data_IF_549256758070
#
_entry.id   IF_549256758070
#
_cell.length_a   1.000
_cell.length_b   1.000
_cell.length_c   1.000
_cell.angle_alpha   90.00
_cell.angle_beta   90.00
_cell.angle_gamma   90.00
#
_symmetry.space_group_name_H-M   'P 1'
#
loop_
_entity.id
_entity.type
_entity.pdbx_description
1 polymer ?
#
# COMPACT_ATOMS: atom_id res chain seq x y z
N UNK A 1 -9.78 14.33 -3.01
CA UNK A 1 -8.85 13.85 -3.28
C UNK A 1 -7.88 13.51 -2.17
N UNK A 2 -7.48 11.96 -2.64
CA UNK A 2 -6.13 11.58 -1.45
C UNK A 2 -4.79 11.61 -1.99
N UNK A 3 -4.29 12.30 -0.98
CA UNK A 3 -2.79 12.58 -0.94
C UNK A 3 -1.98 11.26 -0.41
N UNK A 4 -0.62 11.21 -1.12
CA UNK A 4 0.36 10.01 -0.57
C UNK A 4 0.79 10.43 0.95
N UNK A 5 0.02 9.54 1.51
CA UNK A 5 0.24 9.41 2.75
C UNK A 5 1.90 9.38 3.84
N UNK A 6 1.92 10.50 4.46
CA UNK A 6 2.79 10.90 5.17
C UNK A 6 3.10 10.71 6.72
N UNK A 7 3.60 10.41 7.41
CA UNK A 7 4.02 10.16 9.05
C UNK A 7 4.96 10.49 9.46
N UNK A 8 4.83 11.42 10.53
CA UNK A 8 5.62 12.43 11.14
C UNK A 8 6.16 12.55 12.43
N UNK A 9 6.30 11.14 13.14
CA UNK A 9 6.21 10.72 14.25
C UNK A 9 6.80 9.03 14.35
N UNK A 10 7.21 8.68 15.10
CA UNK A 10 7.36 6.92 14.76
C UNK A 10 6.18 6.38 15.29
N UNK A 11 5.48 6.97 16.45
CA UNK A 11 3.93 6.44 16.82
C UNK A 11 3.01 6.35 15.28
N UNK A 12 3.15 7.89 14.58
CA UNK A 12 2.10 8.01 13.66
C UNK A 12 2.68 7.26 12.26
N UNK A 13 3.61 6.97 12.43
CA UNK A 13 4.50 5.95 11.34
C UNK A 13 4.16 4.61 11.62
N UNK A 14 3.89 3.96 13.09
CA UNK A 14 3.55 2.54 13.27
C UNK A 14 2.25 2.63 13.15
N UNK A 15 1.11 3.32 12.90
CA UNK A 15 -0.05 3.28 12.97
C UNK A 15 -0.34 3.28 11.39
N UNK A 16 0.31 4.26 10.49
CA UNK A 16 0.30 3.94 9.05
C UNK A 16 0.82 3.03 8.52
N UNK A 17 1.52 2.81 8.71
CA UNK A 17 2.17 1.44 8.50
C UNK A 17 1.65 0.17 8.82
N UNK A 18 1.04 -0.46 9.86
CA UNK A 18 -0.14 -1.17 10.48
C UNK A 18 -0.65 -0.86 9.61
N UNK A 19 -1.60 0.14 9.25
CA UNK A 19 -2.51 -0.06 8.51
C UNK A 19 -2.84 -0.45 7.20
N UNK A 20 -1.02 0.47 6.16
CA UNK A 20 -0.85 -0.15 5.26
C UNK A 20 -0.89 -1.69 4.95
N UNK A 21 -0.04 -2.64 5.99
CA UNK A 21 -0.15 -3.79 5.87
C UNK A 21 -1.63 -4.55 5.95
N UNK A 22 -2.67 -3.95 7.31
CA UNK A 22 -3.59 -4.57 6.78
C UNK A 22 -4.49 -4.43 5.55
N UNK A 23 -4.26 -2.99 5.09
CA UNK A 23 -4.72 -2.93 3.96
C UNK A 23 -4.65 -3.59 2.79
N UNK A 24 -3.46 -4.01 2.28
CA UNK A 24 -2.70 -5.37 1.54
C UNK A 24 -3.09 -6.27 2.10
N UNK A 25 -2.88 -6.83 3.21
CA UNK A 25 -3.62 -8.46 3.43
C UNK A 25 -5.48 -8.56 3.37
N UNK A 26 -5.66 -7.41 3.12
CA UNK A 26 -7.32 -7.57 2.67
C UNK A 26 -8.31 -7.01 1.51
N UNK A 27 -6.78 -6.66 0.98
CA UNK A 27 -7.59 -6.06 -0.70
C UNK A 27 -6.50 -6.64 -1.60
N UNK A 28 -5.29 -7.18 -1.06
CA UNK A 28 -4.31 -7.71 -2.78
C UNK A 28 -5.34 -8.78 -2.71
N UNK A 29 -4.59 -9.46 -3.70
CA UNK A 29 -5.38 -10.73 -4.55
C UNK A 29 -4.30 -12.56 -3.79
N UNK A 30 -3.14 -11.88 -3.46
CA UNK A 30 -2.38 -12.71 -3.16
C UNK A 30 -1.41 -12.09 -1.69
N UNK A 31 -0.83 -13.59 -1.07
CA UNK A 31 0.47 -13.54 0.18
C UNK A 31 1.06 -12.50 0.05
N UNK A 32 1.03 -11.91 1.00
CA UNK A 32 2.57 -11.27 1.27
C UNK A 32 3.64 -12.18 1.17
N UNK A 33 4.70 -12.14 0.10
CA UNK A 33 5.91 -13.12 0.03
C UNK A 33 7.08 -12.29 0.92
N UNK A 34 6.88 -11.06 1.18
CA UNK A 34 8.41 -10.14 1.78
C UNK A 34 7.03 -8.80 2.85
N UNK A 35 8.32 -9.08 4.19
CA UNK A 35 7.77 -7.52 4.88
C UNK A 35 8.50 -7.63 5.60
N UNK A 36 9.08 -6.11 5.90
CA UNK A 36 9.97 -5.40 6.41
C UNK A 36 9.69 -4.36 7.43
N UNK A 37 10.35 -3.62 7.97
CA UNK A 37 9.95 -2.43 8.69
C UNK A 37 9.33 -1.15 7.48
N UNK A 38 10.03 -1.01 6.39
CA UNK A 38 9.78 -0.29 5.31
C UNK A 38 9.59 -1.03 3.55
N UNK A 39 9.31 -2.04 3.34
CA UNK A 39 8.78 -3.14 2.77
C UNK A 39 7.75 -3.76 2.54
N UNK A 40 6.37 -3.93 1.68
CA UNK A 40 5.99 -4.63 2.13
C UNK A 40 5.38 -5.38 0.41
N UNK A 41 5.85 -6.70 0.03
CA UNK A 41 5.21 -7.09 -1.37
C UNK A 41 4.61 -8.53 -1.21
N UNK A 42 3.70 -8.62 -2.24
CA UNK A 42 2.90 -9.98 -2.37
C UNK A 42 3.45 -10.60 -3.96
N UNK A 43 3.18 -11.88 -3.62
CA UNK A 43 3.59 -11.98 -4.50
C UNK A 43 3.32 -12.15 -5.69
N UNK A 44 3.66 -12.65 -6.54
CA UNK A 44 3.31 -11.96 -8.37
C UNK A 44 1.87 -12.39 -8.74
N UNK A 45 1.35 -11.99 -9.32
CA UNK A 45 -0.19 -12.38 -10.00
C UNK A 45 0.16 -13.19 -11.19
N UNK A 46 -0.39 -14.55 -11.15
CA UNK A 46 0.05 -15.30 -12.23
C UNK A 46 -0.58 -14.73 -13.59
N UNK A 47 -0.23 -15.10 -15.01
CA UNK A 47 -0.77 -14.89 -16.15
C UNK A 47 -1.79 -14.57 -16.28
N UNK A 48 -2.48 -13.78 -16.88
CA UNK A 48 -4.01 -13.26 -17.18
C UNK A 48 -4.86 -12.94 -16.21
N UNK A 49 -4.49 -12.78 -14.64
CA UNK A 49 -5.25 -12.74 -13.43
C UNK A 49 -5.39 -10.96 -13.11
N UNK A 50 -6.39 -10.94 -12.78
CA UNK A 50 -6.92 -9.69 -12.67
C UNK A 50 -6.63 -9.19 -11.17
N UNK A 51 -6.60 -10.25 -10.55
CA UNK A 51 -6.56 -9.84 -8.87
C UNK A 51 -5.05 -8.85 -8.70
N UNK A 52 -5.40 -7.93 -7.85
CA UNK A 52 -4.08 -7.33 -7.64
C UNK A 52 -3.07 -7.92 -6.61
N UNK A 53 -1.81 -7.35 -7.10
CA UNK A 53 -0.79 -7.27 -6.52
C UNK A 53 -0.17 -5.74 -5.95
N UNK A 54 0.63 -5.86 -5.03
CA UNK A 54 0.81 -4.78 -4.36
C UNK A 54 2.29 -4.71 -3.51
N UNK A 55 2.85 -3.52 -4.02
CA UNK A 55 4.37 -3.62 -2.97
C UNK A 55 4.04 -1.92 -2.73
N UNK A 56 4.31 -2.10 -1.38
CA UNK A 56 4.00 -0.77 -0.18
C UNK A 56 5.66 0.11 -0.02
N UNK A 57 5.97 0.97 0.21
CA UNK A 57 7.03 1.27 0.36
C UNK A 57 7.11 2.68 1.45
N UNK A 58 8.06 2.26 2.82
CA UNK A 58 8.35 3.76 3.57
C UNK A 58 9.28 4.47 2.86
N UNK A 59 9.24 5.61 2.81
CA UNK A 59 10.13 5.99 2.03
C UNK A 59 10.70 7.01 3.30
N UNK A 60 11.94 7.82 3.63
CA UNK A 60 12.39 9.07 4.27
C UNK A 60 11.83 9.87 3.14
N UNK A 61 11.89 11.16 3.93
CA UNK A 61 11.61 12.93 2.97
C UNK A 61 13.23 13.67 3.44
N UNK A 62 13.76 12.89 4.10
CA UNK A 62 14.90 14.02 4.58
C UNK A 62 14.71 14.30 5.85
N UNK A 63 13.54 15.14 6.34
CA UNK A 63 13.38 15.54 7.03
C UNK A 63 12.62 15.59 8.62
N UNK A 64 12.95 14.19 8.87
CA UNK A 64 12.18 13.17 9.25
C UNK A 64 11.11 12.93 9.14
N UNK A 65 10.31 12.82 8.23
CA UNK A 65 8.93 12.56 7.82
C UNK A 65 9.46 11.19 6.85
N UNK A 66 8.50 10.68 6.97
CA UNK A 66 8.38 9.59 5.96
C UNK A 66 7.06 9.35 5.27
N UNK A 67 6.98 9.30 3.62
CA UNK A 67 6.03 8.67 2.50
C UNK A 67 5.78 7.17 2.48
N UNK A 68 4.07 6.91 2.46
CA UNK A 68 4.18 5.21 2.20
C UNK A 68 3.86 5.52 0.81
N UNK A 69 3.79 4.76 0.50
CA UNK A 69 4.12 4.75 -1.40
C UNK A 69 3.17 2.63 -1.72
N UNK A 70 2.36 3.45 -2.55
CA UNK A 70 1.63 1.80 -3.20
C UNK A 70 2.05 1.94 -4.73
N UNK A 71 2.37 0.71 -5.18
CA UNK A 71 2.58 0.30 -6.64
C UNK A 71 1.76 -0.90 -6.77
N UNK A 72 0.66 -1.21 -7.40
CA UNK A 72 -0.58 -1.87 -7.69
C UNK A 72 -0.51 -2.48 -9.04
N UNK A 73 -0.39 -3.53 -9.28
CA UNK A 73 -1.09 -4.23 -10.30
C UNK A 73 -1.46 -5.64 -10.44
N UNK A 74 -1.46 -6.23 -11.91
CA UNK A 74 -2.21 -7.21 -12.18
C UNK A 74 -1.58 -7.59 -13.54
N UNK A 75 -2.21 -9.16 -14.01
CA UNK A 75 -1.13 -9.78 -15.27
C UNK A 75 -2.37 -9.91 -15.99
N UNK A 76 -3.56 -9.07 -16.32
CA UNK A 76 -4.18 -9.22 -16.98
C UNK A 76 -5.00 -7.84 -18.07
N UNK A 77 -4.61 -8.26 -19.25
CA UNK A 77 -4.26 -7.07 -20.77
C UNK A 77 -5.96 -6.05 -20.83
N UNK A 78 -7.20 -6.72 -20.08
CA UNK A 78 -7.59 -5.78 -19.90
C UNK A 78 -7.62 -5.01 -18.60
N UNK A 79 -7.58 -5.25 -17.71
CA UNK A 79 -7.20 -4.45 -16.83
C UNK A 79 -7.37 -5.34 -15.25
N UNK A 80 -7.60 -4.67 -14.07
CA UNK A 80 -7.25 -5.11 -12.53
C UNK A 80 -8.97 -5.22 -11.97
N UNK A 81 -8.60 -5.79 -11.32
CA UNK A 81 -10.53 -5.57 -10.24
C UNK A 81 -9.69 -5.59 -9.27
N UNK A 82 -10.29 -4.50 -8.10
CA UNK A 82 -10.67 -3.66 -8.44
C UNK A 82 -9.49 -2.46 -9.48
N UNK A 83 -9.97 -1.70 -10.08
CA UNK A 83 -8.70 -0.63 -11.21
C UNK A 83 -7.79 0.04 -10.33
N UNK A 84 -6.23 -0.10 -10.55
CA UNK A 84 -5.39 -0.33 -9.99
C UNK A 84 -5.54 1.76 -9.30
N UNK A 85 -5.86 2.34 -10.44
CA UNK A 85 -6.19 3.87 -9.75
C UNK A 85 -7.08 4.15 -8.24
N UNK A 86 -7.97 3.48 -8.49
CA UNK A 86 -8.95 3.00 -7.25
C UNK A 86 -8.91 2.36 -6.15
N UNK A 87 -7.88 1.57 -6.33
CA UNK A 87 -7.52 1.00 -5.58
C UNK A 87 -6.25 1.97 -4.35
N UNK A 88 -5.48 2.40 -5.41
CA UNK A 88 -4.18 3.70 -4.59
C UNK A 88 -4.94 4.39 -4.74
N UNK A 89 -6.14 5.05 -4.50
CA UNK A 89 -7.03 6.31 -3.76
C UNK A 89 -7.70 5.16 -2.57
N UNK A 90 -8.22 4.55 -2.79
CA UNK A 90 -8.27 3.58 -1.03
C UNK A 90 -7.86 3.37 -0.40
N UNK A 91 -6.11 2.97 -1.06
CA UNK A 91 -5.30 2.89 0.05
C UNK A 91 -4.62 4.07 0.66
N UNK A 92 -4.52 5.09 -0.10
CA UNK A 92 -3.94 6.42 0.51
C UNK A 92 -5.19 6.98 1.51
N UNK A 93 -6.09 6.53 1.02
CA UNK A 93 -7.54 7.15 2.06
C UNK A 93 -7.31 6.32 3.55
N UNK A 94 -7.41 5.11 3.27
CA UNK A 94 -6.96 3.69 4.40
C UNK A 94 -5.86 4.22 5.26
N UNK A 95 -4.75 5.04 5.12
CA UNK A 95 -3.58 5.25 5.60
C UNK A 95 -3.88 6.17 6.41
N UNK A 96 -4.47 7.70 5.33
CA UNK A 96 -4.24 8.75 5.93
C UNK A 96 -5.27 9.03 7.36
N UNK A 97 -6.45 7.90 7.13
CA UNK A 97 -7.18 7.79 8.21
C UNK A 97 -6.11 7.37 9.63
N UNK A 98 -5.23 6.88 9.33
CA UNK A 98 -4.65 5.51 10.56
C UNK A 98 -4.04 7.04 11.46
N UNK A 99 -4.59 8.25 12.34
CA UNK A 99 -3.82 9.04 12.72
C UNK A 99 -3.61 8.60 14.28
N UNK A 100 -3.06 9.45 15.21
CA UNK A 100 -3.45 9.46 16.22
C UNK A 100 -4.61 10.80 16.71
N UNK A 101 -5.41 10.49 17.33
CA UNK A 101 -6.48 11.59 17.49
C UNK A 101 -5.89 12.61 18.12
#
# INVERSE_FOLDING_TARGET
MSTIPVCISDKDCELKWSAARRWVLSNAGYKIQSITSDYIETFNPPEASSLLGARIIKEPKGDGTYRITAELWCSNWIGCHPPVWEAAVDFNRTVNAARLN
#
